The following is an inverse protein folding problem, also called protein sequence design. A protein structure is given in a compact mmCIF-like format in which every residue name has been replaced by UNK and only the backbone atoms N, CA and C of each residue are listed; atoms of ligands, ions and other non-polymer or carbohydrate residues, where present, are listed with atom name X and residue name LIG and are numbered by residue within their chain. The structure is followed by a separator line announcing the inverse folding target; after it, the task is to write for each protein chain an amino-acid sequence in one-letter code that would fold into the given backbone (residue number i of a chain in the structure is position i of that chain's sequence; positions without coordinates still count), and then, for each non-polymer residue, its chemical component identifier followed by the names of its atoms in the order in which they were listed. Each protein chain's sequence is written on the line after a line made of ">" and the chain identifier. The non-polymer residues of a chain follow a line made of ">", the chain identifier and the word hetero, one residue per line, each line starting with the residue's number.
data_IF_110751176314
#
_entry.id   IF_110751176314
#
_cell.length_a   1.000
_cell.length_b   1.000
_cell.length_c   1.000
_cell.angle_alpha   90.00
_cell.angle_beta   90.00
_cell.angle_gamma   90.00
#
_symmetry.space_group_name_H-M   'P 1'
#
loop_
_entity.id
_entity.type
_entity.pdbx_description
1 polymer ?
#
# COMPACT_ATOMS: atom_id res chain seq x y z
N UNK A 1 24.90 11.54 9.21
CA UNK A 1 24.07 11.75 9.88
C UNK A 1 22.59 11.08 9.50
N UNK A 2 22.08 10.34 9.89
CA UNK A 2 20.91 9.77 9.24
C UNK A 2 19.70 10.98 9.73
N UNK A 3 18.19 11.32 8.88
CA UNK A 3 17.56 12.43 8.85
C UNK A 3 16.23 11.35 9.25
N UNK A 4 15.42 11.49 10.12
CA UNK A 4 14.45 10.85 10.81
C UNK A 4 13.41 11.93 10.29
N UNK A 5 12.37 11.10 9.76
CA UNK A 5 11.01 11.92 8.96
C UNK A 5 10.86 12.95 10.22
N UNK A 6 9.64 13.60 9.18
CA UNK A 6 8.86 14.56 10.25
C UNK A 6 8.01 13.73 10.92
N UNK A 7 7.47 14.61 11.95
CA UNK A 7 6.36 13.98 12.99
C UNK A 7 5.48 14.10 12.03
N UNK A 8 4.62 12.81 12.21
CA UNK A 8 3.27 12.75 11.07
C UNK A 8 3.79 12.16 9.80
N UNK A 9 4.69 11.52 9.29
CA UNK A 9 5.48 11.19 8.07
C UNK A 9 5.74 9.61 8.48
N UNK A 10 5.25 8.24 7.06
CA UNK A 10 6.17 7.08 6.97
C UNK A 10 7.46 6.65 7.37
N UNK A 11 8.12 6.09 7.75
CA UNK A 11 9.39 6.00 8.42
C UNK A 11 10.18 5.70 6.68
N UNK A 12 11.38 5.65 6.91
CA UNK A 12 12.25 5.60 6.23
C UNK A 12 12.84 4.02 6.06
N UNK A 13 12.89 3.70 4.43
CA UNK A 13 12.84 2.16 4.52
C UNK A 13 14.05 1.62 5.49
N UNK A 14 14.99 2.37 5.89
CA UNK A 14 16.00 1.84 6.51
C UNK A 14 15.84 1.42 7.80
N UNK A 15 14.52 2.33 8.52
CA UNK A 15 14.15 2.59 9.77
C UNK A 15 12.98 1.45 10.10
N UNK A 16 12.56 0.67 8.96
CA UNK A 16 11.26 -0.23 8.98
C UNK A 16 12.85 -1.61 9.23
N UNK A 17 13.31 -1.63 8.43
CA UNK A 17 13.62 -3.01 8.07
C UNK A 17 13.28 -3.57 7.12
N UNK A 18 13.79 -5.60 7.00
CA UNK A 18 13.62 -6.61 6.45
C UNK A 18 12.20 -6.98 6.87
N UNK A 19 12.01 -6.85 8.12
CA UNK A 19 10.76 -7.32 8.84
C UNK A 19 9.49 -6.95 7.71
N UNK A 20 9.44 -5.69 7.02
CA UNK A 20 8.26 -5.19 6.35
C UNK A 20 8.79 -5.38 4.61
N UNK A 21 8.13 -6.24 3.61
CA UNK A 21 8.83 -7.12 2.69
C UNK A 21 8.74 -5.72 1.40
N UNK A 22 9.41 -5.33 0.55
CA UNK A 22 9.28 -4.38 -0.33
C UNK A 22 8.60 -2.62 0.04
N UNK A 23 9.20 -2.87 0.82
CA UNK A 23 8.65 -0.95 1.60
C UNK A 23 9.14 -0.27 1.07
N UNK A 24 8.25 0.79 0.45
CA UNK A 24 8.51 2.09 -0.23
C UNK A 24 7.66 3.30 0.09
N UNK A 25 7.85 4.02 0.12
CA UNK A 25 7.71 5.65 0.43
C UNK A 25 6.86 6.30 -0.47
N UNK A 26 5.28 5.99 -0.50
CA UNK A 26 4.69 6.37 -2.00
C UNK A 26 4.41 8.39 -1.62
N UNK A 27 4.48 8.71 -0.87
CA UNK A 27 4.17 10.22 0.16
C UNK A 27 4.80 10.11 0.97
N UNK A 28 5.07 11.83 1.61
CA UNK A 28 5.12 11.57 2.82
C UNK A 28 4.04 10.89 3.91
N UNK A 29 3.17 10.37 3.91
CA UNK A 29 2.17 9.87 4.80
C UNK A 29 2.17 9.14 4.41
N UNK A 30 1.85 8.41 3.56
CA UNK A 30 1.68 7.16 2.68
C UNK A 30 3.04 5.96 2.01
N UNK A 31 2.78 4.73 2.76
CA UNK A 31 4.05 4.02 2.37
C UNK A 31 3.45 2.35 2.02
N UNK A 32 4.03 1.89 0.19
CA UNK A 32 3.34 0.63 0.60
C UNK A 32 4.16 -0.67 0.74
N UNK A 33 3.72 -1.91 1.08
CA UNK A 33 4.60 -2.52 0.73
C UNK A 33 3.75 -4.01 0.87
N UNK A 34 4.61 -5.52 0.45
CA UNK A 34 4.40 -6.33 0.38
C UNK A 34 4.09 -7.31 2.36
N UNK A 35 4.07 -8.39 2.25
CA UNK A 35 4.24 -8.83 3.54
C UNK A 35 4.81 -8.54 4.84
N UNK A 36 4.12 -8.29 5.82
CA UNK A 36 4.51 -7.68 7.33
C UNK A 36 4.99 -8.55 7.95
N UNK A 37 6.09 -8.83 8.56
CA UNK A 37 6.32 -9.77 9.90
C UNK A 37 5.28 -9.55 10.70
N UNK A 38 5.02 -10.00 11.87
CA UNK A 38 4.41 -9.93 12.89
C UNK A 38 4.97 -9.31 13.65
N UNK A 39 6.25 -9.50 13.77
CA UNK A 39 7.37 -8.98 14.84
C UNK A 39 7.42 -7.65 14.61
N UNK A 40 6.57 -6.84 12.98
CA UNK A 40 7.07 -5.64 12.73
C UNK A 40 6.06 -4.42 13.52
N UNK A 41 4.87 -5.15 13.77
CA UNK A 41 3.90 -4.00 13.95
C UNK A 41 4.36 -2.97 15.34
N UNK A 42 4.76 -3.68 16.27
CA UNK A 42 5.40 -2.63 17.48
C UNK A 42 6.48 -1.57 17.29
N UNK A 43 7.48 -1.90 16.30
CA UNK A 43 8.35 -1.26 15.35
C UNK A 43 7.40 -0.28 14.70
N UNK A 44 6.33 -0.77 13.86
CA UNK A 44 5.71 0.59 13.30
C UNK A 44 4.97 1.69 14.14
N UNK A 45 4.34 1.34 14.77
CA UNK A 45 3.49 1.59 15.79
C UNK A 45 4.45 2.72 16.27
N UNK A 46 6.16 2.22 17.14
CA UNK A 46 6.88 2.96 17.56
C UNK A 46 7.54 4.47 16.50
N UNK A 47 7.67 4.25 15.40
CA UNK A 47 8.00 4.97 14.37
C UNK A 47 6.89 5.96 14.03
N UNK A 48 5.50 6.02 14.19
CA UNK A 48 4.35 6.82 14.36
C UNK A 48 3.49 6.32 13.69
N UNK A 49 3.60 5.11 12.48
CA UNK A 49 2.63 5.03 11.95
C UNK A 49 1.33 4.90 12.66
N UNK A 50 0.23 5.42 12.54
CA UNK A 50 -1.63 5.43 12.95
C UNK A 50 -1.65 4.26 12.21
N UNK A 51 -1.76 4.25 10.74
CA UNK A 51 -2.90 3.11 9.94
C UNK A 51 -2.01 1.86 9.55
N UNK A 52 -2.52 1.09 9.13
CA UNK A 52 -2.02 -0.24 8.84
C UNK A 52 -3.71 -0.76 7.44
N UNK A 53 -3.18 -0.23 5.86
CA UNK A 53 -4.40 -0.79 5.12
C UNK A 53 -4.20 -2.31 4.72
N UNK A 54 -5.11 -3.49 4.84
CA UNK A 54 -4.79 -4.31 4.62
C UNK A 54 -5.72 -4.57 3.06
N UNK A 55 -4.48 -4.78 2.01
CA UNK A 55 -5.80 -5.22 0.83
C UNK A 55 -6.00 -6.46 0.80
N UNK A 56 -5.61 -7.50 1.66
CA UNK A 56 -5.47 -8.89 1.55
C UNK A 56 -7.08 -9.64 1.95
N UNK A 57 -7.94 -10.28 1.07
CA UNK A 57 -8.88 -11.25 1.33
C UNK A 57 -8.72 -12.01 2.54
N UNK A 58 -10.34 -11.94 2.84
CA UNK A 58 -10.42 -12.82 4.22
C UNK A 58 -9.37 -13.90 5.00
N UNK A 59 -9.74 -14.90 3.41
CA UNK A 59 -9.20 -16.16 3.77
C UNK A 59 -7.58 -16.06 3.85
N UNK A 60 -7.12 -14.60 3.70
CA UNK A 60 -5.16 -14.49 3.85
C UNK A 60 -5.07 -14.11 5.17
N UNK A 61 -5.54 -14.10 6.28
CA UNK A 61 -5.53 -14.10 7.80
C UNK A 61 -5.30 -12.58 8.59
N UNK A 62 -6.17 -12.57 7.23
CA UNK A 62 -6.93 -10.75 7.85
C UNK A 62 -6.86 -10.56 9.64
N UNK A 63 -7.48 -11.17 9.67
CA UNK A 63 -8.23 -11.30 11.38
C UNK A 63 -6.82 -11.02 12.51
N UNK A 64 -6.00 -11.99 12.11
CA UNK A 64 -5.03 -11.85 12.76
C UNK A 64 -4.50 -10.64 12.89
N UNK A 65 -3.84 -10.27 11.55
CA UNK A 65 -3.15 -9.16 11.47
C UNK A 65 -4.17 -8.05 12.27
N UNK A 66 -5.55 -7.61 12.34
CA UNK A 66 -6.49 -6.76 12.83
C UNK A 66 -6.11 -7.12 14.34
N UNK A 67 -5.99 -8.25 15.07
CA UNK A 67 -5.50 -8.27 16.29
C UNK A 67 -4.25 -7.07 16.92
N UNK A 68 -3.37 -8.05 15.91
CA UNK A 68 -1.76 -7.17 16.39
C UNK A 68 -1.91 -5.85 16.16
N UNK A 69 -2.27 -5.70 14.78
CA UNK A 69 -1.98 -3.96 14.51
C UNK A 69 -3.05 -3.08 15.93
N UNK A 70 -4.10 -3.39 16.20
CA UNK A 70 -5.29 -2.25 17.13
C UNK A 70 -4.58 -2.97 18.43
N UNK A 71 -4.08 -4.05 18.88
CA UNK A 71 -3.07 -3.96 20.11
C UNK A 71 -2.14 -3.18 20.33
N UNK A 72 -0.92 -2.62 19.19
CA UNK A 72 -0.17 -2.18 19.31
C UNK A 72 -0.47 -0.59 19.09
N UNK A 73 -1.67 -0.55 19.52
CA UNK A 73 -2.54 1.13 19.09
C UNK A 73 -3.15 1.68 17.85
N UNK A 74 -2.51 0.94 17.28
CA UNK A 74 -2.71 1.57 15.26
C UNK A 74 -4.07 1.62 14.74
N UNK A 75 -4.73 1.74 13.73
CA UNK A 75 -5.90 1.61 13.33
C UNK A 75 -5.81 0.73 12.09
N UNK A 76 -6.77 0.01 12.01
CA UNK A 76 -6.93 -1.53 10.89
C UNK A 76 -7.83 -1.14 10.06
N UNK A 77 -7.27 -0.92 8.58
CA UNK A 77 -8.89 -1.05 7.95
C UNK A 77 -8.24 -1.97 6.67
N UNK A 78 -9.62 -2.87 6.51
CA UNK A 78 -9.45 -3.63 5.08
C UNK A 78 -10.26 -3.40 3.66
N UNK A 79 -9.16 -3.37 2.81
CA UNK A 79 -10.02 -2.83 1.71
C UNK A 79 -10.13 -4.61 0.59
N UNK A 80 -10.62 -5.53 0.98
CA UNK A 80 -10.37 -7.19 0.15
C UNK A 80 -10.25 -6.97 -1.28
N UNK A 81 -9.05 -6.95 -1.70
CA UNK A 81 -9.27 -6.87 -3.30
C UNK A 81 -8.50 -8.64 -3.65
N UNK A 82 -8.50 -8.76 -4.53
CA UNK A 82 -8.69 -10.36 -5.22
C UNK A 82 -7.21 -10.09 -5.92
N UNK A 83 -7.46 -11.25 -7.35
CA UNK A 83 -6.25 -11.41 -8.14
C UNK A 83 -6.34 -10.09 -9.36
N UNK A 84 -7.82 -9.69 -9.59
CA UNK A 84 -7.93 -8.74 -10.62
C UNK A 84 -7.51 -7.81 -10.26
N UNK A 85 -7.51 -6.55 -11.35
CA UNK A 85 -7.41 -5.09 -10.74
C UNK A 85 -8.08 -4.50 -9.93
N UNK A 86 -7.97 -3.59 -9.04
CA UNK A 86 -9.22 -3.23 -7.88
C UNK A 86 -10.44 -2.51 -9.01
N UNK A 87 -11.51 -2.55 -8.37
CA UNK A 87 -12.84 -2.55 -8.66
C UNK A 87 -12.70 -0.92 -8.89
N UNK A 88 -13.76 -0.34 -9.43
CA UNK A 88 -14.08 1.21 -8.65
C UNK A 88 -14.15 1.35 -7.42
N UNK A 89 -15.49 0.49 -7.16
CA UNK A 89 -15.87 0.39 -5.25
C UNK A 89 -14.36 0.21 -4.77
N UNK A 90 -13.34 -0.32 -4.61
CA UNK A 90 -12.69 -0.63 -3.93
C UNK A 90 -11.61 0.32 -4.02
N UNK A 91 -10.97 1.08 -5.43
CA UNK A 91 -10.46 2.14 -5.48
C UNK A 91 -10.97 3.24 -4.37
N UNK A 92 -12.55 3.50 -4.42
CA UNK A 92 -13.19 4.43 -3.55
C UNK A 92 -12.93 4.20 -2.24
N UNK A 93 -12.84 2.82 -1.54
CA UNK A 93 -12.82 2.85 -0.15
C UNK A 93 -11.49 3.02 -0.21
N UNK A 94 -10.47 2.74 -0.92
CA UNK A 94 -9.21 2.76 -0.66
C UNK A 94 -9.23 4.52 -0.60
N UNK A 95 -9.40 5.14 -1.23
CA UNK A 95 -9.14 6.77 -1.24
C UNK A 95 -9.41 7.46 -0.33
N UNK A 96 -10.95 7.13 0.50
CA UNK A 96 -11.69 7.43 1.37
C UNK A 96 -10.40 7.58 2.78
N UNK A 97 -9.73 6.12 2.60
CA UNK A 97 -9.04 6.03 3.90
C UNK A 97 -7.83 6.88 4.02
N UNK A 98 -7.27 6.82 2.67
CA UNK A 98 -5.71 7.26 2.38
C UNK A 98 -5.78 8.47 2.71
N UNK A 99 -6.81 9.26 2.13
CA UNK A 99 -7.58 10.28 1.93
C UNK A 99 -7.78 11.35 3.46
N UNK A 100 -8.15 10.99 4.48
CA UNK A 100 -8.49 10.99 6.13
C UNK A 100 -7.27 11.43 6.43
N UNK A 101 -6.97 12.75 6.82
CA UNK A 101 -6.03 13.03 7.55
C UNK A 101 -5.84 12.51 9.30
N UNK A 102 -6.91 11.67 9.82
CA UNK A 102 -7.15 11.11 11.00
C UNK A 102 -6.58 9.60 10.76
N UNK A 103 -5.93 9.23 9.67
CA UNK A 103 -5.42 7.58 9.05
C UNK A 103 -4.10 8.16 9.05
N UNK A 104 -3.35 9.10 8.72
CA UNK A 104 -1.91 9.48 8.62
C UNK A 104 -1.06 9.57 9.58
N UNK A 105 0.39 9.26 9.58
CA UNK A 105 0.56 7.90 8.51
C UNK A 105 0.18 6.54 8.37
N UNK A 106 0.38 6.05 7.05
CA UNK A 106 -0.28 5.09 6.70
C UNK A 106 0.14 3.98 5.99
N UNK A 107 0.30 2.67 6.28
CA UNK A 107 0.95 1.92 5.88
C UNK A 107 -0.18 0.86 4.38
N UNK A 108 -0.18 0.72 3.17
CA UNK A 108 -0.85 -0.55 2.77
C UNK A 108 -0.13 -1.60 2.21
N UNK A 109 -0.59 -2.58 2.40
CA UNK A 109 -0.18 -3.38 1.82
C UNK A 109 -0.83 -4.87 0.86
N UNK A 110 -0.46 -5.84 0.53
CA UNK A 110 -1.05 -6.74 0.07
C UNK A 110 0.06 -8.22 1.20
N UNK A 111 0.23 -9.12 0.14
CA UNK A 111 1.10 -10.47 0.63
C UNK A 111 2.71 -10.41 -0.32
N UNK A 112 2.38 -9.57 -1.40
CA UNK A 112 3.49 -9.13 -2.38
C UNK A 112 3.23 -7.75 -2.69
N UNK A 113 4.00 -6.59 -2.79
CA UNK A 113 3.69 -5.56 -3.00
C UNK A 113 3.05 -5.22 -4.14
N UNK A 114 3.21 -6.43 -5.31
CA UNK A 114 2.39 -6.20 -6.42
C UNK A 114 1.22 -5.94 -6.52
N UNK A 115 0.21 -6.28 -5.37
CA UNK A 115 -1.22 -5.92 -4.99
C UNK A 115 -0.89 -4.53 -4.85
N UNK A 116 -0.46 -4.27 -4.04
CA UNK A 116 -0.59 -2.84 -3.49
C UNK A 116 -0.20 -1.91 -4.64
N UNK A 117 1.12 -2.01 -5.51
CA UNK A 117 1.41 -1.44 -6.52
C UNK A 117 0.03 -1.37 -7.65
N UNK A 118 -1.09 -2.07 -7.34
CA UNK A 118 -1.84 -2.29 -8.46
C UNK A 118 -3.28 -1.14 -7.81
N UNK A 119 -3.37 -1.39 -6.81
CA UNK A 119 -4.21 -0.15 -5.94
C UNK A 119 -3.89 0.91 -6.75
N UNK A 120 -2.33 1.20 -6.07
CA UNK A 120 -1.80 2.75 -5.98
C UNK A 120 -1.55 3.22 -7.99
N UNK A 121 -1.48 2.29 -9.11
CA UNK A 121 -1.49 2.89 -10.11
C UNK A 121 -3.00 3.66 -10.42
N UNK A 122 -3.90 2.58 -9.90
CA UNK A 122 -5.80 2.13 -10.26
C UNK A 122 -5.82 3.74 -9.56
N UNK A 123 -5.31 4.15 -8.55
CA UNK A 123 -5.96 5.24 -7.29
C UNK A 123 -5.61 6.47 -7.96
N UNK A 124 -3.92 6.71 -8.07
CA UNK A 124 -3.35 7.75 -8.94
C UNK A 124 -4.14 8.04 -10.29
N UNK A 125 -4.34 7.34 -11.26
CA UNK A 125 -4.98 8.05 -12.13
C UNK A 125 -6.47 8.18 -12.14
N UNK A 126 -6.83 7.57 -11.49
CA UNK A 126 -8.35 8.01 -10.60
C UNK A 126 -8.50 9.72 -10.30
N UNK A 127 -7.52 9.84 -9.68
CA UNK A 127 -6.98 10.99 -9.24
C UNK A 127 -6.74 12.29 -10.29
N UNK A 128 -6.79 12.07 -11.50
CA UNK A 128 -6.39 12.76 -12.60
C UNK A 128 -4.61 12.50 -12.75
N UNK A 129 -3.73 12.09 -12.54
CA UNK A 129 -2.27 11.49 -13.03
C UNK A 129 -2.61 10.58 -14.17
N UNK A 130 -1.80 11.50 -15.09
CA UNK A 130 -1.34 10.74 -15.88
C UNK A 130 -1.16 9.30 -16.76
N UNK A 131 -2.08 8.46 -17.25
CA UNK A 131 -1.84 6.85 -16.89
C UNK A 131 -1.11 5.99 -17.20
N UNK A 132 0.16 6.69 -17.94
CA UNK A 132 1.58 6.21 -17.68
C UNK A 132 2.17 6.82 -16.72
N UNK A 133 2.13 7.70 -16.52
CA UNK A 133 2.68 8.24 -15.43
C UNK A 133 2.21 7.46 -13.68
N UNK A 134 0.65 7.29 -13.94
CA UNK A 134 0.04 6.54 -12.65
C UNK A 134 0.75 4.90 -12.83
N UNK A 135 0.95 4.60 -13.65
CA UNK A 135 1.57 2.93 -14.41
C UNK A 135 2.74 2.59 -13.65
N UNK A 136 3.80 3.56 -14.38
CA UNK A 136 5.25 3.69 -13.87
C UNK A 136 5.11 3.88 -12.18
N UNK A 137 4.21 4.65 -11.72
CA UNK A 137 4.51 4.69 -10.07
C UNK A 137 4.08 3.15 -9.03
N UNK A 138 2.87 2.66 -9.86
CA UNK A 138 2.26 1.21 -9.84
C UNK A 138 3.55 0.04 -9.70
N UNK A 139 4.40 -0.06 -11.23
CA UNK A 139 5.55 0.03 -11.16
C UNK A 139 7.00 -0.07 -9.70
N UNK A 140 6.84 0.94 -9.89
CA UNK A 140 8.14 1.10 -8.24
C UNK A 140 7.62 0.89 -7.40
N UNK A 141 6.25 0.74 -7.19
CA UNK A 141 5.61 -0.01 -6.08
C UNK A 141 5.66 -1.48 -6.05
N UNK A 142 5.94 -1.72 -7.26
CA UNK A 142 6.30 -3.14 -6.73
C UNK A 142 5.02 -4.13 -7.77
N UNK A 143 4.83 -3.49 -9.00
CA UNK A 143 3.70 -4.07 -9.73
C UNK A 143 4.11 -4.74 -10.52
N UNK A 144 4.06 -6.14 -11.08
CA UNK A 144 4.80 -6.64 -12.53
C UNK A 144 3.88 -7.44 -12.96
N UNK A 145 4.50 -8.09 -13.69
CA UNK A 145 3.97 -9.51 -14.66
C UNK A 145 2.75 -9.73 -15.56
N UNK A 146 2.01 -10.36 -14.54
CA UNK A 146 0.03 -10.58 -15.61
C UNK A 146 -0.56 -9.57 -15.24
N UNK A 147 -0.14 -8.97 -13.28
CA UNK A 147 -1.32 -7.73 -12.95
C UNK A 147 -0.78 -6.82 -13.34
N UNK A 148 0.42 -6.45 -13.89
CA UNK A 148 1.14 -5.16 -14.92
C UNK A 148 0.00 -5.15 -15.69
N UNK A 149 0.37 -6.07 -16.61
CA UNK A 149 -0.22 -6.06 -17.90
C UNK A 149 -1.73 -6.02 -17.93
N UNK A 150 -2.31 -5.91 -16.64
CA UNK A 150 -4.49 -5.98 -16.33
C UNK A 150 -4.27 -4.86 -16.08
N UNK A 151 -3.34 -4.30 -15.49
CA UNK A 151 -3.55 -2.71 -15.16
C UNK A 151 -2.92 -1.66 -16.27
N UNK A 152 -2.10 -2.18 -17.00
CA UNK A 152 -2.32 -1.21 -18.27
C UNK A 152 -3.16 -1.16 -18.91
N UNK A 153 -3.73 -2.67 -19.28
CA UNK A 153 -5.31 -2.45 -19.89
C UNK A 153 -6.10 -1.47 -19.27
N UNK A 154 -6.49 -1.76 -18.33
CA UNK A 154 -7.28 -0.97 -17.25
C UNK A 154 -7.52 0.53 -17.48
N UNK A 155 -6.42 0.90 -17.59
CA UNK A 155 -5.36 2.60 -17.64
C UNK A 155 -5.61 2.44 -19.39
N UNK A 156 -6.14 2.11 -20.16
CA UNK A 156 -6.26 1.99 -21.40
C UNK A 156 -4.83 2.01 -22.49
N UNK A 157 -3.88 1.34 -21.74
CA UNK A 157 -2.56 1.94 -22.19
C UNK A 157 -2.32 0.18 -23.01
N UNK A 158 -1.89 0.53 -24.42
CA UNK A 158 -1.57 -0.51 -24.88
C UNK A 158 -0.77 -1.48 -24.52
N UNK A 159 -0.39 -2.52 -24.74
CA UNK A 159 0.63 -4.32 -23.73
C UNK A 159 1.89 -3.20 -24.45
N UNK A 160 3.18 -3.70 -23.57
CA UNK A 160 3.92 -3.66 -24.10
C UNK A 160 4.58 -4.87 -25.02
N UNK A 161 4.78 -4.48 -26.43
CA UNK A 161 5.29 -5.52 -28.16
C UNK A 161 6.29 -6.34 -27.88
N UNK A 162 6.47 -6.63 -26.09
CA UNK A 162 8.07 -7.31 -26.18
C UNK A 162 8.09 -8.54 -25.17
#
# INVERSE_FOLDING_TARGET
>A
RSQLPDRGEVPFAEEVGSLVHHYDRRTPTLASSGAIDESAYGRLSQLGVVSVLDLRVPEEGIEEERLDVEARGMRYFNVPMGYAVPTEAEIAAFARIVEDENNLPLLFHGIFANRAGSMWALYRAHRGIAPEQAYEEGRTAGLKGVRARAVREALGLYPVTR
#
